data_IF_883068922474
#
_entry.id   IF_883068922474
#
_cell.length_a   1.000
_cell.length_b   1.000
_cell.length_c   1.000
_cell.angle_alpha   90.00
_cell.angle_beta   90.00
_cell.angle_gamma   90.00
#
_symmetry.space_group_name_H-M   'P 1'
#
loop_
_entity.id
_entity.type
_entity.pdbx_description
1 polymer ?
#
# COMPACT_ATOMS: atom_id res chain seq x y z
N UNK A 1 -57.28 30.56 -11.57
CA UNK A 1 -57.31 29.37 -10.46
C UNK A 1 -56.50 28.39 -11.06
N UNK A 2 -55.33 27.86 -10.11
CA UNK A 2 -55.08 26.71 -9.83
C UNK A 2 -54.79 25.69 -10.59
N UNK A 3 -53.44 25.49 -11.06
CA UNK A 3 -52.57 25.06 -9.96
C UNK A 3 -50.98 24.42 -10.36
N UNK A 4 -50.23 25.28 -9.20
CA UNK A 4 -48.51 24.92 -9.77
C UNK A 4 -48.59 23.11 -9.13
N UNK A 5 -47.69 22.64 -9.96
CA UNK A 5 -47.48 20.97 -9.73
C UNK A 5 -46.10 20.79 -8.93
N UNK A 6 -45.96 21.16 -7.48
CA UNK A 6 -45.34 20.87 -6.74
C UNK A 6 -44.25 19.41 -7.54
N UNK A 7 -42.76 19.61 -7.60
CA UNK A 7 -41.91 18.44 -8.05
C UNK A 7 -41.50 18.20 -6.83
N UNK A 8 -42.00 17.18 -5.87
CA UNK A 8 -41.52 16.84 -4.59
C UNK A 8 -40.42 15.88 -5.48
N UNK A 9 -39.17 16.38 -4.95
CA UNK A 9 -37.57 15.88 -4.46
C UNK A 9 -37.72 14.72 -3.59
N UNK A 10 -37.99 13.09 -4.50
CA UNK A 10 -37.49 12.07 -3.53
C UNK A 10 -36.41 12.04 -2.88
N UNK A 11 -36.32 12.70 -1.83
CA UNK A 11 -34.58 12.06 -1.39
C UNK A 11 -34.36 10.66 -1.47
N UNK A 12 -34.06 9.90 -1.70
CA UNK A 12 -33.77 8.24 -1.96
C UNK A 12 -32.32 8.67 -0.66
N UNK A 13 -32.83 7.90 0.43
CA UNK A 13 -31.27 8.00 1.25
C UNK A 13 -30.02 7.48 0.34
N UNK A 14 -29.01 7.71 0.27
CA UNK A 14 -27.70 7.11 -0.33
C UNK A 14 -27.32 6.25 0.91
N UNK A 15 -27.82 4.89 1.35
CA UNK A 15 -27.41 3.72 2.03
C UNK A 15 -26.21 3.90 1.30
N UNK A 16 -25.25 4.30 1.83
CA UNK A 16 -23.59 3.29 1.40
C UNK A 16 -24.19 2.12 1.61
N UNK A 17 -24.36 1.20 0.73
CA UNK A 17 -23.94 -0.22 0.86
C UNK A 17 -22.74 -0.20 0.94
N UNK A 18 -21.86 -0.40 2.77
CA UNK A 18 -21.37 -1.41 2.72
C UNK A 18 -21.22 -2.71 1.96
N UNK A 19 -20.05 -2.43 0.67
CA UNK A 19 -19.92 -3.04 -0.28
C UNK A 19 -19.14 -4.45 0.32
N UNK A 20 -19.75 -5.89 1.16
CA UNK A 20 -19.41 -6.94 1.50
C UNK A 20 -18.56 -7.26 0.22
N UNK A 21 -17.17 -7.23 0.26
CA UNK A 21 -16.78 -7.57 -0.67
C UNK A 21 -16.38 -9.25 -1.11
N UNK A 22 -17.19 -9.78 -1.77
CA UNK A 22 -17.30 -11.22 -1.94
C UNK A 22 -15.70 -11.73 -2.49
N UNK A 23 -15.44 -12.83 -1.43
CA UNK A 23 -13.60 -12.87 -1.66
C UNK A 23 -13.85 -14.68 -1.10
N UNK A 24 -14.11 -15.25 -2.52
CA UNK A 24 -14.58 -16.98 -2.33
C UNK A 24 -13.26 -17.94 -1.67
N UNK A 25 -12.30 -16.92 -2.26
CA UNK A 25 -10.91 -18.26 -1.91
C UNK A 25 -9.91 -17.22 -1.07
N UNK A 26 -10.81 -16.37 -0.18
CA UNK A 26 -9.72 -16.00 1.51
C UNK A 26 -10.17 -15.93 2.18
N UNK A 27 -9.65 -16.69 3.68
CA UNK A 27 -10.24 -17.06 5.21
C UNK A 27 -10.51 -15.98 5.75
N UNK A 28 -10.41 -14.85 4.69
CA UNK A 28 -9.99 -13.50 5.50
C UNK A 28 -10.69 -12.39 4.52
N UNK A 29 -10.74 -11.05 4.84
CA UNK A 29 -10.91 -9.81 3.97
C UNK A 29 -10.40 -8.76 4.76
N UNK A 30 -9.95 -8.18 3.95
CA UNK A 30 -9.29 -7.17 4.26
C UNK A 30 -10.09 -5.68 4.72
N UNK A 31 -10.18 -5.25 5.31
CA UNK A 31 -11.73 -3.90 5.46
C UNK A 31 -10.64 -2.63 4.64
N UNK A 32 -11.51 -2.03 4.34
CA UNK A 32 -10.95 -0.86 3.89
C UNK A 32 -9.61 0.13 4.96
N UNK A 33 -10.66 0.18 6.14
CA UNK A 33 -9.56 1.17 7.30
C UNK A 33 -7.96 0.16 7.69
N UNK A 34 -7.89 -1.37 7.21
CA UNK A 34 -7.00 -1.91 7.33
C UNK A 34 -6.08 -1.77 6.39
N UNK A 35 -6.14 -1.36 4.46
CA UNK A 35 -5.84 -1.58 3.41
C UNK A 35 -5.56 0.08 3.72
N UNK A 36 -5.91 1.40 4.19
CA UNK A 36 -5.31 2.43 4.64
C UNK A 36 -4.41 2.48 5.42
N UNK A 37 -4.64 1.22 6.48
CA UNK A 37 -3.31 1.58 7.69
C UNK A 37 -2.22 0.89 7.02
N UNK A 38 -2.38 -0.40 6.34
CA UNK A 38 -1.42 -0.74 5.51
C UNK A 38 -0.34 0.17 4.66
N UNK A 39 -1.71 0.84 3.98
CA UNK A 39 -0.75 1.58 2.47
C UNK A 39 0.12 2.93 3.09
N UNK A 40 -0.74 3.59 4.79
CA UNK A 40 -0.17 4.64 5.06
C UNK A 40 1.24 4.31 6.14
N UNK A 41 0.99 2.80 7.06
CA UNK A 41 2.53 2.29 7.35
C UNK A 41 3.51 2.04 6.46
N UNK A 42 2.92 1.78 5.01
CA UNK A 42 3.58 1.62 4.13
C UNK A 42 4.58 2.75 3.76
N UNK A 43 3.95 3.83 3.49
CA UNK A 43 4.09 4.96 3.22
C UNK A 43 5.14 6.18 4.38
N UNK A 44 5.01 5.04 5.75
CA UNK A 44 5.98 5.75 7.00
C UNK A 44 7.41 4.89 6.92
N UNK A 45 7.43 3.91 6.15
CA UNK A 45 8.69 3.07 6.01
C UNK A 45 9.77 3.71 5.05
N UNK A 46 8.98 4.12 4.42
CA UNK A 46 9.61 5.03 2.96
C UNK A 46 9.70 6.97 3.37
N UNK A 47 9.03 7.41 4.07
CA UNK A 47 9.34 8.74 4.46
C UNK A 47 9.64 8.84 5.85
N UNK A 48 10.26 8.07 6.56
CA UNK A 48 10.42 8.22 8.41
C UNK A 48 10.70 6.50 8.45
N UNK A 49 11.51 5.87 8.13
CA UNK A 49 12.02 4.13 8.70
C UNK A 49 12.03 4.09 10.26
N UNK A 50 11.72 3.23 10.33
CA UNK A 50 11.63 2.73 11.60
C UNK A 50 11.91 1.18 11.49
N UNK A 51 12.76 0.57 12.37
CA UNK A 51 12.82 -0.98 12.26
C UNK A 51 11.73 -1.32 13.31
N UNK A 52 11.03 -0.98 13.71
CA UNK A 52 9.52 -1.29 15.12
C UNK A 52 7.88 -1.75 14.09
N UNK A 53 8.15 -0.06 12.99
CA UNK A 53 6.99 -0.50 12.17
C UNK A 53 7.58 -0.98 10.99
N UNK A 54 8.70 -1.85 10.29
CA UNK A 54 9.25 -2.60 9.79
C UNK A 54 8.14 -4.01 10.23
N UNK A 55 8.64 -4.15 11.26
CA UNK A 55 8.41 -5.72 11.87
C UNK A 55 6.80 -5.52 11.98
N UNK A 56 6.12 -4.52 12.21
CA UNK A 56 4.78 -4.76 12.39
C UNK A 56 3.97 -4.75 11.19
N UNK A 57 4.65 -4.31 10.06
CA UNK A 57 4.41 -3.89 8.61
C UNK A 57 4.51 -5.03 7.71
N UNK A 58 5.57 -5.90 7.62
CA UNK A 58 6.35 -7.00 6.69
C UNK A 58 5.95 -7.91 7.65
N UNK A 59 5.62 -9.20 6.55
CA UNK A 59 5.72 -10.44 6.97
C UNK A 59 7.45 -10.67 7.14
N UNK A 60 7.50 -11.90 8.19
CA UNK A 60 9.17 -12.51 7.94
C UNK A 60 9.54 -13.04 6.37
N UNK A 61 8.37 -13.63 5.47
CA UNK A 61 8.58 -13.83 4.72
C UNK A 61 8.40 -12.71 3.20
N UNK A 62 8.64 -11.74 3.85
CA UNK A 62 8.05 -10.21 2.76
C UNK A 62 8.89 -10.39 1.59
N UNK A 63 8.82 -10.25 0.29
CA UNK A 63 9.56 -10.03 -0.49
C UNK A 63 8.78 -8.98 -1.77
N UNK A 64 9.94 -8.30 -1.89
CA UNK A 64 9.55 -6.67 -2.55
C UNK A 64 9.55 -6.69 -4.45
N UNK A 65 9.06 -6.47 -5.21
CA UNK A 65 9.40 -6.27 -6.65
C UNK A 65 8.81 -4.90 -6.92
N UNK A 66 10.08 -4.33 -7.30
CA UNK A 66 9.95 -2.91 -8.01
C UNK A 66 11.14 -2.57 -9.52
N UNK A 67 10.71 -3.24 -10.67
CA UNK A 67 11.28 -2.46 -11.72
C UNK A 67 12.02 -1.31 -11.92
N UNK A 68 11.18 -0.06 -11.05
CA UNK A 68 12.06 1.35 -11.08
C UNK A 68 12.68 0.94 -10.02
N UNK A 69 13.13 0.69 -8.69
CA UNK A 69 14.09 0.50 -7.99
C UNK A 69 15.42 -0.44 -8.67
N UNK A 70 14.50 -1.57 -9.21
CA UNK A 70 15.87 -2.26 -10.05
C UNK A 70 16.74 -1.34 -10.77
N UNK A 71 15.76 -0.71 -11.43
CA UNK A 71 16.79 0.12 -12.50
C UNK A 71 17.31 1.23 -11.92
N UNK A 72 16.77 1.45 -10.77
CA UNK A 72 18.49 2.54 -10.39
C UNK A 72 19.13 1.94 -9.36
N UNK A 73 18.74 1.11 -8.77
CA UNK A 73 19.80 0.30 -8.06
C UNK A 73 20.89 -0.27 -9.22
N UNK A 74 20.52 -0.51 -10.38
CA UNK A 74 21.47 -1.13 -11.57
C UNK A 74 22.37 0.10 -12.02
N UNK A 75 21.77 1.07 -12.76
CA UNK A 75 22.37 2.97 -12.79
C UNK A 75 22.75 3.41 -11.21
N UNK A 76 22.93 2.48 -10.58
CA UNK A 76 23.59 3.62 -9.51
C UNK A 76 25.02 2.70 -9.05
N UNK A 77 25.15 1.41 -9.45
CA UNK A 77 25.75 0.68 -8.77
C UNK A 77 26.79 -0.47 -9.39
N UNK A 78 27.98 -0.94 -8.61
CA UNK A 78 28.98 -1.13 -9.55
C UNK A 78 28.61 -3.11 -10.02
N UNK A 79 27.63 -3.39 -10.12
CA UNK A 79 27.24 -5.24 -10.48
C UNK A 79 25.46 -4.90 -10.92
N UNK A 80 25.62 -5.89 -11.53
CA UNK A 80 23.90 -5.18 -12.37
C UNK A 80 23.01 -6.03 -11.88
N UNK A 81 21.71 -5.98 -11.61
CA UNK A 81 20.58 -6.21 -10.68
C UNK A 81 19.70 -6.70 -11.85
N UNK A 82 18.61 -8.07 -11.44
CA UNK A 82 17.66 -8.49 -12.63
C UNK A 82 16.85 -7.58 -12.59
N UNK A 83 16.30 -6.79 -13.55
CA UNK A 83 15.13 -6.18 -13.61
C UNK A 83 13.43 -6.91 -13.47
N UNK A 84 13.61 -7.79 -13.39
CA UNK A 84 12.62 -8.21 -13.42
C UNK A 84 12.17 -9.28 -11.98
N UNK A 85 13.51 -9.41 -11.40
CA UNK A 85 13.65 -10.44 -10.00
C UNK A 85 13.43 -9.30 -8.68
N UNK A 86 12.95 -10.11 -7.82
CA UNK A 86 12.71 -9.48 -6.50
C UNK A 86 13.75 -8.52 -6.05
N UNK A 87 13.52 -7.26 -5.74
CA UNK A 87 14.00 -5.82 -5.28
C UNK A 87 15.08 -6.12 -3.91
N UNK A 88 13.98 -6.97 -3.40
CA UNK A 88 14.23 -7.36 -1.73
C UNK A 88 13.43 -8.64 -1.61
N UNK A 89 14.40 -9.95 -1.03
CA UNK A 89 13.63 -11.32 -1.51
C UNK A 89 13.99 -11.43 -0.13
N UNK A 90 13.53 -10.44 1.10
CA UNK A 90 12.98 -10.59 2.21
C UNK A 90 13.44 -9.18 3.33
N UNK A 91 12.30 -9.33 4.56
CA UNK A 91 12.27 -8.63 5.30
C UNK A 91 13.55 -8.42 5.91
N UNK A 92 14.17 -8.70 5.94
CA UNK A 92 15.41 -8.47 6.59
C UNK A 92 16.66 -7.53 5.53
N UNK A 93 16.51 -7.75 4.30
CA UNK A 93 16.83 -6.84 2.79
C UNK A 93 16.58 -5.82 2.99
N UNK A 94 15.08 -5.64 3.42
CA UNK A 94 14.38 -4.76 2.98
C UNK A 94 14.75 -3.35 3.77
N UNK A 95 15.01 -4.11 5.47
CA UNK A 95 14.93 -3.39 6.12
C UNK A 95 16.69 -2.74 6.46
N UNK A 96 17.76 -3.67 5.39
CA UNK A 96 18.56 -3.25 6.23
C UNK A 96 19.56 -2.10 4.97
N UNK A 97 18.27 -2.39 3.89
CA UNK A 97 18.77 -1.44 2.66
C UNK A 97 17.67 -0.28 2.89
N UNK A 98 16.66 -0.16 3.00
CA UNK A 98 15.82 1.13 4.17
C UNK A 98 16.76 2.05 4.67
N UNK A 99 16.92 0.99 5.79
CA UNK A 99 17.85 1.56 6.83
C UNK A 99 18.91 2.88 6.62
N UNK A 100 19.21 2.65 5.48
CA UNK A 100 20.59 3.39 4.91
C UNK A 100 20.21 4.43 4.08
N UNK A 101 18.70 4.33 3.28
CA UNK A 101 18.09 5.52 2.40
C UNK A 101 17.97 7.11 3.19
N UNK A 102 17.97 7.96 2.73
CA UNK A 102 17.29 8.90 3.01
C UNK A 102 16.07 9.19 3.10
N UNK A 103 15.60 9.59 4.19
CA UNK A 103 14.25 9.74 4.19
C UNK A 103 13.31 10.83 3.17
N UNK A 104 12.36 10.22 1.66
CA UNK A 104 11.65 10.88 0.93
C UNK A 104 10.47 11.03 1.04
N UNK A 105 10.19 12.41 0.74
CA UNK A 105 8.27 12.72 1.84
C UNK A 105 7.42 11.72 0.47
N UNK A 106 6.86 11.25 1.46
CA UNK A 106 5.44 10.45 0.66
C UNK A 106 4.01 11.04 0.93
N UNK A 107 3.43 10.82 0.10
CA UNK A 107 2.14 11.45 0.06
C UNK A 107 0.82 10.45 -0.33
N UNK A 108 0.23 9.56 0.82
CA UNK A 108 -0.68 8.68 0.15
C UNK A 108 -1.80 9.47 -0.58
N UNK A 109 -2.75 9.17 -1.27
CA UNK A 109 -2.98 9.81 -2.69
C UNK A 109 -4.75 9.09 -2.48
N UNK A 110 -4.25 8.08 -3.15
CA UNK A 110 -5.74 7.08 -3.02
C UNK A 110 -5.83 5.34 -2.52
N UNK A 111 -6.28 4.53 -2.06
CA UNK A 111 -6.63 3.46 -1.93
C UNK A 111 -7.72 2.63 -2.12
N UNK A 112 -7.33 1.33 -2.78
CA UNK A 112 -8.45 0.38 -3.27
C UNK A 112 -8.10 -0.64 -2.26
N UNK A 113 -9.17 -1.89 -2.45
CA UNK A 113 -9.19 -2.59 -1.56
C UNK A 113 -9.53 -3.73 -1.81
N UNK A 114 -9.01 -5.16 -2.50
CA UNK A 114 -9.87 -5.88 -3.29
C UNK A 114 -9.17 -7.20 -2.26
N UNK A 115 -10.05 -8.13 -1.80
CA UNK A 115 -9.96 -9.01 -0.82
C UNK A 115 -8.97 -9.02 0.44
N UNK A 116 -8.05 -9.34 0.04
CA UNK A 116 -6.46 -9.82 0.71
C UNK A 116 -5.36 -9.19 -0.25
N UNK A 117 -5.97 -7.88 -0.82
CA UNK A 117 -4.88 -7.35 -1.68
C UNK A 117 -5.27 -5.48 -1.48
N UNK A 118 -4.36 -4.65 -0.98
CA UNK A 118 -4.33 -3.30 -0.83
C UNK A 118 -3.57 -2.91 -2.29
N UNK A 119 -4.08 -2.06 -2.88
CA UNK A 119 -3.35 -1.08 -4.08
C UNK A 119 -3.52 0.63 -3.73
N UNK A 120 -2.61 0.84 -3.69
CA UNK A 120 -2.60 2.64 -3.63
C UNK A 120 -1.56 3.50 -4.47
N UNK A 121 -2.08 4.67 -4.30
CA UNK A 121 -1.65 5.42 -5.20
C UNK A 121 -0.69 6.64 -4.33
N UNK A 122 0.34 7.08 -4.57
CA UNK A 122 1.59 7.81 -4.00
C UNK A 122 2.29 8.82 -5.00
N UNK A 123 2.23 9.71 -4.32
CA UNK A 123 3.52 10.95 -4.87
C UNK A 123 4.37 11.12 -3.42
N UNK A 124 5.43 11.23 -4.31
CA UNK A 124 6.10 11.63 -3.58
C UNK A 124 7.29 13.03 -3.97
N UNK A 125 7.14 14.20 -3.64
CA UNK A 125 7.43 15.61 -3.83
C UNK A 125 8.78 15.72 -3.14
N UNK A 126 9.79 15.03 -4.61
CA UNK A 126 10.86 14.85 -5.03
C UNK A 126 11.31 16.21 -5.74
N UNK A 127 12.68 16.51 -5.88
CA UNK A 127 13.27 17.84 -6.59
C UNK A 127 14.04 16.90 -7.32
N UNK A 128 14.56 17.28 -9.31
CA UNK A 128 13.98 18.57 -9.55
C UNK A 128 12.39 18.16 -9.93
N UNK A 129 11.72 16.82 -9.93
CA UNK A 129 10.76 16.62 -10.46
C UNK A 129 10.00 15.81 -9.74
N UNK A 130 8.88 15.93 -8.84
CA UNK A 130 7.72 14.91 -8.30
C UNK A 130 7.60 13.11 -9.22
N UNK A 131 7.63 12.17 -8.27
CA UNK A 131 7.73 10.95 -8.62
C UNK A 131 6.22 10.88 -7.90
N UNK A 132 5.41 9.93 -9.01
CA UNK A 132 3.99 9.12 -8.78
C UNK A 132 4.52 7.92 -8.72
N UNK A 133 3.70 6.95 -7.98
CA UNK A 133 3.57 5.47 -8.31
C UNK A 133 2.46 4.78 -7.75
N UNK A 134 2.11 3.78 -8.35
CA UNK A 134 1.08 2.82 -7.85
C UNK A 134 1.76 1.72 -6.94
N UNK A 135 1.48 1.43 -5.53
CA UNK A 135 2.07 -0.27 -5.49
C UNK A 135 0.65 -1.04 -5.04
N UNK A 136 1.13 -2.65 -5.35
CA UNK A 136 -0.05 -3.69 -4.78
C UNK A 136 0.35 -4.10 -4.36
N UNK A 137 -0.37 -4.76 -2.87
CA UNK A 137 0.46 -5.19 -1.65
C UNK A 137 -0.59 -6.49 -1.51
N UNK A 138 0.11 -7.87 -1.16
CA UNK A 138 -0.61 -8.75 -0.85
C UNK A 138 -0.26 -8.66 0.48
N UNK A 139 -1.68 -8.61 1.53
CA UNK A 139 -2.02 -8.89 2.80
C UNK A 139 -2.20 -10.04 3.69
N UNK A 140 -1.62 -10.60 4.42
CA UNK A 140 -1.68 -11.76 5.43
C UNK A 140 -2.38 -11.34 6.74
N UNK A 141 -2.98 -12.01 7.78
CA UNK A 141 -3.04 -11.60 8.94
C UNK A 141 -2.25 -11.58 9.80
N UNK A 142 -2.31 -10.77 10.80
CA UNK A 142 -0.85 -10.23 11.44
C UNK A 142 -1.54 -11.23 13.26
N UNK A 143 0.33 -11.68 13.51
CA UNK A 143 -0.12 -12.46 14.76
C UNK A 143 -0.45 -11.95 15.72
N UNK A 144 -0.92 -12.37 16.48
CA UNK A 144 -1.57 -11.73 17.97
C UNK A 144 -0.81 -10.49 18.74
N UNK A 145 -1.02 -9.53 19.04
CA UNK A 145 0.00 -8.21 19.70
C UNK A 145 0.04 -7.52 18.65
N UNK A 146 0.09 -7.63 17.34
CA UNK A 146 0.95 -6.94 16.54
C UNK A 146 0.45 -5.49 16.37
N UNK A 147 0.38 -4.16 15.93
CA UNK A 147 0.02 -2.90 15.74
C UNK A 147 -0.82 -2.83 14.97
N UNK A 148 -1.28 -3.80 13.61
CA UNK A 148 -2.18 -3.54 12.34
C UNK A 148 -2.40 -5.26 12.70
N UNK A 149 -3.70 -5.31 12.45
CA UNK A 149 -4.43 -7.05 12.09
C UNK A 149 -4.02 -7.34 10.60
N UNK A 150 -3.15 -6.89 10.30
CA UNK A 150 -2.79 -7.28 8.58
C UNK A 150 -1.40 -6.68 8.73
N UNK A 151 -0.40 -7.53 7.89
CA UNK A 151 0.76 -7.12 7.43
C UNK A 151 0.88 -7.53 5.72
N UNK A 152 2.34 -7.22 4.80
CA UNK A 152 2.29 -7.82 3.91
C UNK A 152 3.36 -8.98 3.57
N UNK A 153 2.85 -9.78 3.05
CA UNK A 153 3.63 -10.83 2.24
C UNK A 153 4.63 -10.51 0.87
N UNK A 154 3.71 -9.46 0.15
CA UNK A 154 4.22 -8.87 -1.22
C UNK A 154 3.81 -8.02 -1.50
N UNK A 155 4.81 -6.91 -2.08
CA UNK A 155 4.44 -5.54 -3.13
C UNK A 155 5.42 -5.58 -4.01
N UNK A 156 4.61 -4.76 -5.10
CA UNK A 156 4.60 -4.81 -6.62
C UNK A 156 4.31 -3.14 -6.73
N UNK A 157 5.82 -2.66 -7.49
CA UNK A 157 5.87 -1.21 -8.00
C UNK A 157 6.32 -1.06 -9.16
#
# INVERSE_FOLDING_TARGET
MFRLLALTLLTLPFTLADSDQYCPDSDYALEPEDAYDLAYNFGKLVSNYNSDLADNTLDPSFVDFSEGVNSMIDNGGDSPVSLLGPTFSSRTGFKDASSKQPSVPFRLKQVWVSCDWVTFRWESDQSPKPVVGISVGHAVPAPFGNLTPFRYVCDFE
#
